data_IF_636466491189
#
_entry.id   IF_636466491189
#
_cell.length_a   1.000
_cell.length_b   1.000
_cell.length_c   1.000
_cell.angle_alpha   90.00
_cell.angle_beta   90.00
_cell.angle_gamma   90.00
#
_symmetry.space_group_name_H-M   'P 1'
#
loop_
_entity.id
_entity.type
_entity.pdbx_description
1 polymer ?
#
# COMPACT_ATOMS: atom_id res chain seq x y z
N UNK A 1 1.36 -22.96 5.54
CA UNK A 1 1.14 -22.11 4.80
C UNK A 1 0.59 -20.70 5.37
N UNK A 2 1.27 -19.69 5.02
CA UNK A 2 0.29 -18.52 4.79
C UNK A 2 0.85 -17.90 3.29
N UNK A 3 0.18 -17.69 2.98
CA UNK A 3 -0.77 -16.73 1.59
C UNK A 3 -1.69 -15.62 1.45
N UNK A 4 -0.60 -14.35 0.98
CA UNK A 4 -1.47 -12.97 1.05
C UNK A 4 -2.58 -13.07 -0.25
N UNK A 5 -3.85 -13.07 0.10
CA UNK A 5 -4.84 -12.79 -0.71
C UNK A 5 -5.23 -11.69 -0.87
N UNK A 6 -5.31 -10.55 -0.11
CA UNK A 6 -5.82 -9.11 -0.42
C UNK A 6 -4.78 -8.74 0.55
N UNK A 7 -5.20 -6.94 -0.11
CA UNK A 7 -4.70 -6.06 1.22
C UNK A 7 -5.51 -4.71 1.04
N UNK A 8 -5.78 -3.96 2.41
CA UNK A 8 -5.95 -2.77 2.44
C UNK A 8 -5.38 -1.72 1.65
N UNK A 9 -3.77 -2.36 1.63
CA UNK A 9 -2.86 -0.36 0.87
C UNK A 9 -3.81 -0.18 0.17
N UNK A 10 -3.70 1.23 -0.27
CA UNK A 10 -4.53 2.19 -1.25
C UNK A 10 -3.69 1.67 -2.73
N UNK A 11 -5.01 1.53 -3.27
CA UNK A 11 -4.62 1.17 -5.27
C UNK A 11 -4.90 2.15 -6.11
N UNK A 12 -3.44 3.44 -6.12
CA UNK A 12 -4.43 4.38 -6.77
C UNK A 12 -4.12 4.22 -8.47
N UNK A 13 -3.29 3.16 -9.34
CA UNK A 13 -3.66 2.76 -10.60
C UNK A 13 -3.30 1.43 -10.67
N UNK A 14 -4.81 1.38 -11.77
CA UNK A 14 -5.09 -0.40 -11.87
C UNK A 14 -3.91 -0.99 -12.17
N UNK A 15 -3.46 -2.32 -11.94
CA UNK A 15 -2.32 -3.18 -11.98
C UNK A 15 -1.95 -3.72 -12.95
N UNK A 16 -2.28 -2.86 -13.73
CA UNK A 16 -1.36 -3.35 -15.46
C UNK A 16 -0.63 -4.35 -15.77
N UNK A 17 0.91 -3.88 -14.75
CA UNK A 17 2.20 -4.49 -15.01
C UNK A 17 2.28 -5.80 -14.06
N UNK A 18 1.81 -5.04 -13.27
CA UNK A 18 1.20 -6.75 -12.36
C UNK A 18 0.65 -8.00 -12.91
N UNK A 19 -0.50 -7.34 -13.80
CA UNK A 19 -1.46 -8.71 -14.27
C UNK A 19 -0.30 -8.95 -15.43
N UNK A 20 0.36 -7.92 -16.50
CA UNK A 20 1.46 -8.23 -17.28
C UNK A 20 2.15 -8.94 -17.04
N UNK A 21 3.14 -9.00 -15.97
CA UNK A 21 4.07 -10.16 -15.86
C UNK A 21 3.45 -11.20 -15.07
N UNK A 22 2.22 -11.47 -14.75
CA UNK A 22 1.68 -12.61 -14.48
C UNK A 22 1.35 -13.17 -15.52
N UNK A 23 0.46 -12.45 -16.48
CA UNK A 23 0.56 -13.69 -17.81
C UNK A 23 2.15 -13.68 -18.55
N UNK A 24 2.99 -12.66 -18.59
CA UNK A 24 4.19 -13.36 -19.15
C UNK A 24 4.76 -14.50 -18.44
N UNK A 25 4.42 -14.24 -17.10
CA UNK A 25 5.46 -15.56 -16.38
C UNK A 25 4.76 -17.02 -16.93
N UNK A 26 3.18 -17.07 -17.06
CA UNK A 26 2.52 -17.88 -17.33
C UNK A 26 2.51 -18.12 -18.70
N UNK A 27 2.73 -17.43 -19.58
CA UNK A 27 3.06 -17.94 -20.88
C UNK A 27 4.63 -18.11 -21.04
N UNK A 28 5.30 -17.90 -20.27
CA UNK A 28 6.40 -18.47 -20.46
C UNK A 28 6.96 -19.75 -20.05
N UNK A 29 6.11 -20.25 -18.74
CA UNK A 29 6.07 -21.68 -17.84
C UNK A 29 5.64 -22.29 -19.52
N UNK A 30 4.07 -22.16 -19.71
CA UNK A 30 3.88 -22.66 -20.56
C UNK A 30 4.81 -23.11 -22.22
N UNK A 31 5.25 -21.87 -22.41
CA UNK A 31 5.87 -22.20 -23.86
C UNK A 31 7.07 -22.42 -23.60
N UNK A 32 7.59 -22.45 -22.62
CA UNK A 32 9.17 -23.00 -22.21
C UNK A 32 9.33 -24.14 -21.45
N UNK A 33 8.60 -24.33 -20.33
CA UNK A 33 8.74 -24.44 -18.66
C UNK A 33 7.68 -26.70 -19.26
N UNK A 34 8.13 -27.55 -19.94
CA UNK A 34 8.65 -28.48 -20.20
C UNK A 34 10.00 -29.08 -19.49
N UNK A 35 10.23 -28.20 -17.83
CA UNK A 35 11.21 -28.98 -17.23
C UNK A 35 10.37 -30.10 -16.46
N UNK A 36 11.14 -31.11 -16.84
CA UNK A 36 11.19 -32.23 -16.69
C UNK A 36 10.65 -32.29 -14.50
N UNK A 37 8.98 -32.92 -14.19
CA UNK A 37 8.76 -32.73 -13.42
C UNK A 37 9.49 -33.36 -11.77
N UNK A 38 10.50 -34.27 -11.77
CA UNK A 38 11.52 -35.26 -11.21
C UNK A 38 12.43 -34.17 -10.87
N UNK A 39 12.69 -33.03 -11.74
CA UNK A 39 13.97 -31.90 -11.41
C UNK A 39 13.98 -30.79 -10.52
N UNK A 40 13.46 -30.83 -9.20
CA UNK A 40 13.42 -30.28 -7.72
C UNK A 40 14.13 -29.15 -7.42
N UNK A 41 14.94 -28.35 -8.67
CA UNK A 41 15.36 -26.89 -8.40
C UNK A 41 16.91 -26.94 -7.44
N UNK A 42 17.84 -27.94 -7.76
CA UNK A 42 18.75 -28.37 -7.55
C UNK A 42 19.82 -28.87 -8.67
N UNK A 43 19.01 -29.94 -9.67
CA UNK A 43 19.48 -30.58 -10.83
C UNK A 43 18.19 -29.64 -11.70
N UNK A 44 18.79 -29.20 -13.01
CA UNK A 44 18.37 -28.96 -14.25
C UNK A 44 19.14 -29.17 -15.40
N UNK A 45 18.10 -29.45 -16.49
CA UNK A 45 18.54 -29.61 -18.01
C UNK A 45 19.20 -28.14 -18.09
N UNK A 46 20.13 -28.22 -19.00
CA UNK A 46 20.40 -27.02 -19.30
C UNK A 46 20.17 -26.22 -20.48
N UNK A 47 18.72 -25.12 -20.38
CA UNK A 47 18.53 -24.17 -20.30
C UNK A 47 18.91 -23.05 -20.97
N UNK A 48 18.83 -22.28 -21.70
CA UNK A 48 19.69 -21.19 -22.39
C UNK A 48 19.08 -19.85 -21.25
N UNK A 49 18.04 -20.19 -21.11
CA UNK A 49 17.16 -18.72 -20.22
C UNK A 49 17.41 -19.11 -18.80
N UNK A 50 18.23 -20.22 -17.76
CA UNK A 50 17.90 -19.93 -16.49
C UNK A 50 19.41 -19.50 -16.07
N UNK A 51 19.60 -19.04 -15.03
CA UNK A 51 20.26 -18.51 -14.38
C UNK A 51 22.00 -19.71 -14.33
N UNK A 52 23.17 -19.16 -15.39
CA UNK A 52 24.33 -20.14 -15.12
C UNK A 52 25.15 -19.37 -13.45
N UNK A 53 25.47 -20.23 -13.01
CA UNK A 53 26.67 -20.43 -11.86
C UNK A 53 27.81 -21.25 -12.85
N UNK A 54 28.94 -20.30 -12.28
CA UNK A 54 30.13 -21.51 -12.14
C UNK A 54 31.23 -20.92 -13.94
N UNK A 55 29.88 -20.54 -15.02
CA UNK A 55 30.60 -20.33 -16.32
C UNK A 55 30.55 -19.01 -16.31
N UNK A 56 31.02 -18.04 -16.04
CA UNK A 56 31.51 -16.43 -15.74
C UNK A 56 30.26 -15.70 -15.72
N UNK A 57 29.75 -14.38 -16.53
CA UNK A 57 29.11 -13.50 -16.26
C UNK A 57 28.14 -13.81 -17.76
N UNK A 58 26.43 -14.18 -17.59
CA UNK A 58 25.30 -13.90 -18.60
C UNK A 58 24.56 -13.07 -18.60
N UNK A 59 24.57 -11.85 -18.03
CA UNK A 59 23.93 -10.74 -18.19
C UNK A 59 22.47 -10.72 -18.60
N UNK A 60 22.48 -11.78 -19.51
CA UNK A 60 20.84 -11.92 -20.76
C UNK A 60 20.33 -12.73 -19.41
N UNK A 61 20.85 -13.74 -18.73
CA UNK A 61 20.07 -14.73 -17.86
C UNK A 61 19.79 -13.79 -16.52
N UNK A 62 20.30 -12.65 -16.12
CA UNK A 62 20.04 -11.82 -14.94
C UNK A 62 18.42 -11.58 -15.30
N UNK A 63 18.03 -11.46 -16.42
CA UNK A 63 16.33 -11.08 -16.45
C UNK A 63 15.45 -12.48 -17.07
N UNK A 64 15.97 -13.10 -17.87
CA UNK A 64 15.47 -14.49 -18.29
C UNK A 64 14.96 -15.56 -17.24
N UNK A 65 15.83 -15.51 -16.81
CA UNK A 65 15.50 -16.80 -15.40
C UNK A 65 14.66 -16.06 -14.47
N UNK A 66 14.30 -14.80 -14.38
CA UNK A 66 12.86 -14.05 -13.55
C UNK A 66 11.86 -14.89 -13.90
N UNK A 67 12.04 -15.13 -15.50
CA UNK A 67 10.15 -15.76 -16.15
C UNK A 67 10.24 -17.20 -15.81
N UNK A 68 11.46 -18.09 -15.34
CA UNK A 68 11.50 -19.57 -15.63
C UNK A 68 10.53 -19.57 -14.20
N UNK A 69 10.22 -21.00 -14.28
CA UNK A 69 9.56 -21.40 -12.40
C UNK A 69 9.92 -23.54 -12.67
N UNK A 70 10.56 -23.74 -11.69
CA UNK A 70 10.23 -24.96 -11.55
C UNK A 70 9.03 -26.06 -11.47
N UNK A 71 8.20 -25.12 -12.43
CA UNK A 71 7.27 -26.40 -11.93
C UNK A 71 5.34 -25.56 -11.72
N UNK A 72 4.67 -25.94 -11.60
CA UNK A 72 2.96 -25.14 -11.43
C UNK A 72 3.56 -24.40 -9.66
N UNK A 73 3.59 -25.24 -9.28
CA UNK A 73 3.73 -24.85 -7.57
C UNK A 73 4.31 -23.39 -7.29
N UNK A 74 6.12 -23.67 -8.10
CA UNK A 74 6.76 -22.63 -7.91
C UNK A 74 6.31 -21.34 -8.63
N UNK A 75 5.75 -21.54 -9.76
CA UNK A 75 5.05 -20.71 -10.60
C UNK A 75 3.42 -20.07 -9.96
N UNK A 76 2.78 -20.67 -9.18
CA UNK A 76 1.49 -20.31 -8.82
C UNK A 76 1.97 -19.02 -7.13
N UNK A 77 2.78 -19.89 -6.71
CA UNK A 77 3.48 -19.26 -5.12
C UNK A 77 4.23 -18.08 -5.72
N UNK A 78 4.86 -17.88 -6.51
CA UNK A 78 5.13 -16.24 -7.09
C UNK A 78 4.34 -15.37 -7.20
N UNK A 79 3.35 -15.78 -7.98
CA UNK A 79 1.91 -15.49 -8.99
C UNK A 79 1.18 -14.42 -7.70
N UNK A 80 0.94 -15.33 -6.95
CA UNK A 80 0.40 -14.82 -5.43
C UNK A 80 1.17 -13.67 -4.55
N UNK A 81 2.47 -14.05 -4.47
CA UNK A 81 3.33 -12.75 -3.93
C UNK A 81 3.76 -11.60 -4.87
N UNK A 82 3.63 -11.66 -6.30
CA UNK A 82 3.63 -10.89 -6.98
C UNK A 82 2.19 -9.95 -7.29
N UNK A 83 0.71 -10.77 -7.23
CA UNK A 83 -0.15 -9.89 -7.09
C UNK A 83 -0.11 -9.23 -5.48
N UNK A 84 0.11 -9.79 -4.37
CA UNK A 84 0.08 -9.11 -3.23
C UNK A 84 0.89 -7.93 -2.95
N UNK A 85 1.91 -8.09 -3.48
CA UNK A 85 2.99 -6.88 -3.36
C UNK A 85 3.07 -6.18 -4.47
N UNK A 86 3.02 -6.76 -5.59
CA UNK A 86 3.29 -6.18 -6.99
C UNK A 86 2.08 -4.63 -6.97
N UNK A 87 0.83 -5.07 -6.62
CA UNK A 87 -0.30 -4.47 -6.74
C UNK A 87 -0.03 -2.82 -5.77
N UNK A 88 0.49 -2.66 -4.89
CA UNK A 88 0.77 -2.39 -3.55
C UNK A 88 1.64 -0.87 -4.11
N UNK A 89 2.78 -1.66 -4.98
CA UNK A 89 4.39 -0.85 -5.85
C UNK A 89 3.56 -0.46 -6.89
N UNK A 90 3.11 -0.98 -7.64
CA UNK A 90 2.89 -0.49 -8.73
C UNK A 90 1.41 0.45 -8.80
N UNK A 91 0.57 0.57 -7.53
CA UNK A 91 -0.49 1.42 -7.05
C UNK A 91 0.10 2.83 -7.05
N UNK A 92 1.43 2.80 -6.18
CA UNK A 92 2.14 3.98 -5.89
C UNK A 92 3.18 4.69 -6.83
N UNK A 93 3.86 3.48 -7.54
CA UNK A 93 4.54 4.06 -8.95
C UNK A 93 3.52 4.42 -10.15
N UNK A 94 2.68 3.46 -10.62
CA UNK A 94 2.20 3.45 -11.98
C UNK A 94 3.15 2.28 -12.73
N UNK A 95 2.21 1.78 -13.77
CA UNK A 95 2.73 0.74 -14.31
C UNK A 95 4.04 0.63 -15.20
N UNK A 96 4.72 1.77 -15.72
CA UNK A 96 5.80 1.63 -16.25
C UNK A 96 6.94 2.07 -15.63
N UNK A 97 6.81 2.23 -14.19
CA UNK A 97 7.97 3.00 -13.24
C UNK A 97 8.14 1.26 -12.58
N UNK A 98 7.26 0.83 -12.44
CA UNK A 98 6.82 -0.26 -11.67
C UNK A 98 7.63 -1.70 -12.38
N UNK A 99 7.39 -1.71 -14.02
CA UNK A 99 7.66 -2.66 -14.64
C UNK A 99 9.53 -2.41 -14.99
N UNK A 100 9.69 -1.44 -14.80
CA UNK A 100 11.66 -1.00 -14.74
C UNK A 100 12.04 -1.65 -13.75
N UNK A 101 11.59 -1.18 -12.42
CA UNK A 101 11.74 -1.40 -10.96
C UNK A 101 11.81 -3.18 -10.41
N UNK A 102 10.71 -3.61 -11.16
CA UNK A 102 10.86 -5.17 -11.16
C UNK A 102 12.13 -5.53 -12.06
N UNK A 103 12.17 -4.90 -12.87
CA UNK A 103 13.18 -5.88 -13.83
C UNK A 103 14.17 -5.72 -13.16
N UNK A 104 14.50 -4.21 -12.94
CA UNK A 104 16.12 -3.73 -12.32
C UNK A 104 16.07 -4.35 -11.01
N UNK A 105 15.24 -4.70 -10.21
CA UNK A 105 15.80 -5.82 -9.15
C UNK A 105 15.91 -7.11 -9.21
N UNK A 106 15.64 -7.57 -9.94
CA UNK A 106 15.28 -8.97 -10.63
C UNK A 106 16.75 -9.69 -10.89
N UNK A 107 17.18 -8.54 -11.66
CA UNK A 107 18.74 -8.17 -12.53
C UNK A 107 19.68 -8.07 -11.89
N UNK A 108 19.46 -7.12 -10.80
CA UNK A 108 20.64 -6.79 -10.10
C UNK A 108 20.73 -7.60 -9.08
N UNK A 109 19.56 -8.30 -8.47
CA UNK A 109 19.91 -9.44 -7.61
C UNK A 109 20.71 -11.07 -8.19
N UNK A 110 19.98 -11.37 -9.42
CA UNK A 110 20.47 -12.60 -10.59
C UNK A 110 22.00 -12.04 -10.60
N UNK A 111 22.37 -10.86 -10.89
CA UNK A 111 23.88 -10.24 -11.16
C UNK A 111 24.77 -10.29 -10.12
N UNK A 112 23.71 -9.80 -8.95
CA UNK A 112 24.87 -9.87 -7.51
C UNK A 112 25.51 -11.05 -6.78
N UNK A 113 24.13 -11.94 -7.03
CA UNK A 113 24.33 -13.61 -6.82
C UNK A 113 25.26 -14.27 -8.12
N UNK A 114 25.54 -14.20 -9.02
CA UNK A 114 26.34 -14.59 -10.19
C UNK A 114 27.84 -14.10 -10.20
N UNK A 115 28.09 -12.77 -9.74
CA UNK A 115 29.05 -12.32 -9.22
C UNK A 115 29.73 -13.05 -8.08
N UNK A 116 28.81 -13.09 -6.77
CA UNK A 116 29.07 -13.53 -5.61
C UNK A 116 29.85 -14.77 -5.89
N UNK A 117 29.38 -15.80 -6.97
CA UNK A 117 29.58 -17.01 -7.34
C UNK A 117 30.47 -16.98 -8.06
N UNK A 118 31.40 -16.05 -8.86
CA UNK A 118 32.42 -16.36 -9.96
C UNK A 118 33.95 -17.09 -9.02
N UNK A 119 33.72 -16.45 -7.64
CA UNK A 119 35.02 -17.23 -7.03
C UNK A 119 34.62 -18.55 -7.17
N UNK A 120 35.30 -19.91 -7.93
CA UNK A 120 35.13 -20.67 -7.82
C UNK A 120 35.00 -22.23 -6.66
N UNK A 121 35.67 -21.36 -5.27
CA UNK A 121 35.24 -22.19 -3.83
C UNK A 121 34.28 -21.76 -3.56
N UNK A 122 33.05 -21.17 -3.64
CA UNK A 122 31.90 -20.65 -3.41
C UNK A 122 30.66 -21.64 -4.48
N UNK A 123 30.92 -22.19 -5.24
CA UNK A 123 30.38 -23.36 -5.64
C UNK A 123 30.83 -24.68 -5.19
N UNK A 124 29.65 -25.85 -5.52
CA UNK A 124 29.79 -27.02 -5.33
C UNK A 124 30.77 -26.97 -6.70
N UNK A 125 32.01 -27.84 -6.36
CA UNK A 125 32.59 -28.28 -7.84
C UNK A 125 32.19 -29.02 -8.18
N UNK A 126 31.70 -28.23 -9.95
CA UNK A 126 31.11 -28.81 -10.97
C UNK A 126 31.11 -30.39 -11.21
N UNK A 127 30.19 -31.29 -11.44
CA UNK A 127 29.91 -32.69 -11.11
C UNK A 127 31.46 -32.98 -11.77
N UNK A 128 31.86 -32.59 -13.04
CA UNK A 128 33.28 -33.27 -13.22
C UNK A 128 34.89 -32.79 -12.45
N UNK A 129 34.57 -31.62 -12.22
CA UNK A 129 35.36 -31.60 -10.86
C UNK A 129 35.43 -32.30 -9.62
N UNK A 130 34.20 -32.63 -9.53
CA UNK A 130 34.13 -33.66 -7.93
C UNK A 130 34.60 -35.13 -8.15
N UNK A 131 34.19 -35.36 -9.56
CA UNK A 131 34.84 -36.67 -10.21
C UNK A 131 35.79 -36.69 -10.54
N UNK A 132 36.51 -35.22 -10.70
CA UNK A 132 37.90 -35.59 -10.85
C UNK A 132 39.00 -35.46 -9.10
N UNK A 133 38.17 -34.50 -8.26
CA UNK A 133 38.68 -34.88 -6.99
C UNK A 133 38.89 -36.49 -6.59
N UNK A 134 37.29 -37.24 -6.53
CA UNK A 134 37.04 -38.69 -6.00
C UNK A 134 37.70 -39.45 -7.35
N UNK A 135 38.04 -39.15 -8.52
CA UNK A 135 38.87 -39.87 -9.37
C UNK A 135 40.22 -40.27 -8.94
N UNK A 136 41.09 -38.82 -8.77
CA UNK A 136 41.87 -38.69 -8.00
C UNK A 136 42.62 -39.21 -6.68
N UNK A 137 41.72 -39.30 -5.79
CA UNK A 137 41.71 -39.99 -4.44
C UNK A 137 42.06 -41.59 -4.34
N UNK A 138 41.59 -41.95 -5.94
CA UNK A 138 41.49 -43.70 -5.84
C UNK A 138 39.93 -44.21 -6.23
N UNK A 139 39.22 -43.41 -6.34
CA UNK A 139 37.84 -44.05 -6.18
C UNK A 139 37.66 -44.58 -7.98
N UNK A 140 36.95 -45.49 -8.36
CA UNK A 140 36.59 -45.93 -9.29
C UNK A 140 35.90 -45.14 -10.11
N UNK A 141 36.07 -44.69 -12.07
CA UNK A 141 35.16 -43.60 -12.41
C UNK A 141 33.30 -44.20 -12.08
N UNK A 142 33.62 -44.98 -12.60
CA UNK A 142 31.99 -45.99 -12.60
C UNK A 142 30.87 -45.77 -11.26
N UNK A 143 32.34 -46.26 -10.63
CA UNK A 143 31.30 -46.08 -9.39
C UNK A 143 31.24 -44.74 -8.43
N UNK A 144 31.96 -43.88 -8.71
CA UNK A 144 31.89 -42.47 -8.70
C UNK A 144 30.32 -41.70 -9.21
N UNK A 145 30.63 -42.31 -11.08
CA UNK A 145 29.57 -41.99 -11.83
C UNK A 145 27.90 -41.91 -11.00
N UNK A 146 28.07 -43.50 -10.68
CA UNK A 146 26.70 -43.79 -10.09
C UNK A 146 26.33 -43.66 -8.38
N UNK A 147 27.37 -43.01 -7.79
CA UNK A 147 26.96 -43.06 -7.00
C UNK A 147 26.74 -41.22 -6.58
N UNK A 148 27.16 -40.30 -7.61
CA UNK A 148 26.67 -39.08 -7.88
C UNK A 148 25.17 -38.98 -8.84
N UNK A 149 25.22 -39.83 -9.35
CA UNK A 149 23.95 -40.28 -9.87
C UNK A 149 22.90 -40.57 -8.65
N UNK A 150 23.21 -41.46 -7.92
CA UNK A 150 22.38 -41.73 -6.84
C UNK A 150 22.11 -41.01 -5.81
N UNK A 151 22.79 -40.00 -5.56
CA UNK A 151 22.45 -39.12 -4.77
C UNK A 151 21.74 -37.60 -5.00
N UNK A 152 21.55 -37.76 -6.52
CA UNK A 152 21.40 -36.40 -7.58
C UNK A 152 22.33 -35.69 -7.47
N UNK A 153 23.33 -35.50 -7.28
CA UNK A 153 24.62 -34.19 -7.67
C UNK A 153 24.36 -33.52 -8.70
N UNK A 154 24.02 -32.57 -8.75
CA UNK A 154 23.81 -31.39 -9.92
C UNK A 154 25.14 -31.75 -10.75
N UNK A 155 24.48 -31.63 -11.92
CA UNK A 155 25.71 -31.57 -13.14
C UNK A 155 26.30 -29.66 -13.29
N UNK A 156 25.02 -28.85 -12.84
CA UNK A 156 24.62 -27.44 -12.78
C UNK A 156 24.21 -27.02 -11.79
N UNK A 157 24.45 -25.97 -11.23
CA UNK A 157 23.91 -25.18 -10.40
C UNK A 157 22.90 -24.36 -10.80
N UNK A 158 21.91 -24.70 -10.81
CA UNK A 158 20.81 -23.54 -11.37
C UNK A 158 20.35 -22.87 -11.14
N UNK A 159 20.10 -21.41 -10.80
CA UNK A 159 18.80 -20.74 -10.47
C UNK A 159 17.95 -19.82 -11.44
N UNK A 160 16.71 -19.85 -10.97
CA UNK A 160 15.28 -19.89 -11.99
C UNK A 160 14.33 -19.45 -11.16
N UNK A 161 13.21 -18.27 -11.06
CA UNK A 161 11.91 -17.90 -10.27
C UNK A 161 12.33 -16.05 -10.46
N UNK A 162 10.64 -15.72 -10.54
CA UNK A 162 10.49 -14.49 -10.02
C UNK A 162 10.73 -13.90 -9.06
N UNK A 163 11.50 -14.91 -7.81
CA UNK A 163 10.99 -14.65 -6.17
C UNK A 163 12.23 -13.36 -6.04
N UNK A 164 13.91 -13.10 -6.53
CA UNK A 164 14.11 -12.50 -6.09
C UNK A 164 13.55 -10.71 -6.52
N UNK A 165 13.20 -10.55 -7.58
CA UNK A 165 12.67 -9.23 -7.77
C UNK A 165 11.36 -9.57 -6.67
N UNK A 166 10.39 -10.34 -6.33
CA UNK A 166 9.36 -10.16 -5.27
C UNK A 166 9.90 -10.01 -4.16
N UNK A 167 11.13 -10.73 -3.25
CA UNK A 167 11.52 -10.30 -2.36
C UNK A 167 11.85 -8.90 -2.29
N UNK A 168 12.20 -8.38 -3.34
CA UNK A 168 12.50 -6.84 -3.14
C UNK A 168 10.87 -5.81 -3.34
N UNK A 169 9.95 -6.82 -3.84
CA UNK A 169 8.79 -5.93 -3.93
C UNK A 169 7.97 -6.36 -2.32
N UNK A 170 8.56 -7.45 -1.73
CA UNK A 170 8.20 -7.44 -0.43
C UNK A 170 8.61 -6.69 0.67
N UNK A 171 9.37 -6.23 0.51
CA UNK A 171 10.86 -5.20 1.16
C UNK A 171 10.24 -3.55 0.81
N UNK A 172 9.65 -3.27 -0.61
CA UNK A 172 9.34 -2.01 -0.75
C UNK A 172 7.99 -1.99 -0.06
N UNK A 173 7.39 -3.11 -0.02
CA UNK A 173 6.01 -2.63 0.75
C UNK A 173 6.30 -2.72 1.78
N UNK A 174 6.81 -2.92 2.79
CA UNK A 174 7.43 -2.94 4.40
C UNK A 174 7.76 -1.93 4.44
N UNK A 175 8.58 -0.86 3.69
CA UNK A 175 8.61 0.30 3.39
C UNK A 175 7.88 1.33 3.46
N UNK A 176 6.85 0.79 2.32
CA UNK A 176 5.97 2.06 2.16
C UNK A 176 4.75 1.57 2.46
N UNK A 177 4.01 1.15 3.32
CA UNK A 177 3.02 0.57 3.87
C UNK A 177 3.28 -0.21 4.85
N UNK A 178 4.31 -0.01 5.80
CA UNK A 178 4.19 -0.69 6.83
C UNK A 178 2.54 -1.19 8.07
N UNK A 179 1.75 -0.48 8.11
CA UNK A 179 1.02 -0.52 8.71
C UNK A 179 -0.39 -1.17 8.34
N UNK A 180 -0.31 -1.41 6.67
CA UNK A 180 -1.31 -1.62 6.18
C UNK A 180 -1.33 -3.44 6.64
N UNK A 181 -2.37 -3.86 6.12
CA UNK A 181 -2.66 -5.22 6.38
C UNK A 181 -2.67 -6.11 5.03
N UNK A 182 -2.51 -7.17 5.27
CA UNK A 182 -2.55 -8.22 4.01
C UNK A 182 -3.57 -9.00 4.45
N UNK A 183 -4.82 -9.53 3.89
CA UNK A 183 -5.77 -10.95 4.17
C UNK A 183 -4.44 -12.27 4.05
N UNK A 184 -4.12 -12.76 5.10
CA UNK A 184 -3.57 -13.77 4.98
C UNK A 184 -4.41 -15.27 5.00
N UNK A 185 -4.51 -15.97 4.05
CA UNK A 185 -4.76 -16.88 4.05
C UNK A 185 -3.94 -17.90 5.13
N UNK A 186 -4.14 -18.18 6.33
CA UNK A 186 -3.21 -19.54 6.89
C UNK A 186 -4.25 -20.93 6.80
N UNK A 187 -2.96 -21.75 6.46
CA UNK A 187 -3.69 -23.25 6.44
C UNK A 187 -2.34 -23.72 7.46
N UNK A 188 -2.80 -24.57 8.27
CA UNK A 188 -2.06 -25.16 9.37
C UNK A 188 -2.81 -26.83 9.68
N UNK A 189 -2.44 -27.77 8.88
CA UNK A 189 -2.71 -28.93 8.82
C UNK A 189 -4.20 -29.03 7.87
N UNK A 190 -4.85 -29.69 8.62
CA UNK A 190 -6.34 -29.63 8.42
C UNK A 190 -7.22 -28.22 8.61
N UNK A 191 -7.07 -27.73 9.46
CA UNK A 191 -7.40 -26.46 9.24
C UNK A 191 -7.36 -24.65 9.39
N UNK A 192 -7.91 -23.81 8.37
CA UNK A 192 -7.42 -23.17 7.97
C UNK A 192 -8.68 -22.05 8.05
N UNK A 193 -8.15 -20.34 8.04
CA UNK A 193 -8.89 -19.14 8.74
C UNK A 193 -7.92 -18.11 7.74
N UNK A 194 -8.54 -16.78 7.77
CA UNK A 194 -7.91 -15.53 7.03
C UNK A 194 -8.05 -15.23 8.27
N UNK A 195 -6.50 -14.17 8.31
CA UNK A 195 -6.42 -13.36 9.47
C UNK A 195 -5.77 -11.91 8.45
N UNK A 196 -5.94 -10.79 9.32
CA UNK A 196 -5.27 -9.27 8.98
C UNK A 196 -4.18 -9.50 9.52
N UNK A 197 -3.38 -9.00 8.98
CA UNK A 197 -1.25 -8.89 9.04
C UNK A 197 -1.22 -7.83 8.65
N UNK A 198 -0.54 -7.29 9.55
CA UNK A 198 0.03 -6.11 8.82
C UNK A 198 1.67 -6.64 7.89
N UNK A 199 1.66 -5.78 6.86
CA UNK A 199 2.78 -5.91 5.68
C UNK A 199 4.17 -5.88 6.88
N UNK A 200 4.34 -4.78 7.55
CA UNK A 200 5.30 -4.98 8.28
C UNK A 200 6.05 -6.65 9.20
N UNK A 201 4.65 -7.03 9.53
CA UNK A 201 4.85 -8.41 10.18
C UNK A 201 4.92 -9.48 9.34
N UNK A 202 4.32 -9.45 8.53
CA UNK A 202 4.12 -10.43 7.39
C UNK A 202 5.41 -10.00 6.60
N UNK A 203 6.46 -8.94 5.87
CA UNK A 203 7.35 -9.12 5.51
C UNK A 203 8.46 -9.52 6.36
N UNK A 204 8.42 -8.84 7.46
CA UNK A 204 9.54 -9.46 8.87
C UNK A 204 9.75 -10.71 8.83
N UNK A 205 8.35 -11.41 8.82
CA UNK A 205 8.13 -12.73 8.87
C UNK A 205 9.49 -13.47 7.69
N UNK A 206 8.73 -13.31 6.89
CA UNK A 206 9.47 -13.78 5.49
C UNK A 206 10.64 -13.65 5.42
N UNK A 207 11.14 -12.59 5.22
CA UNK A 207 12.78 -11.95 5.16
C UNK A 207 13.30 -12.97 6.50
N UNK A 208 13.04 -12.65 7.46
CA UNK A 208 13.56 -13.23 8.50
C UNK A 208 13.84 -14.82 8.40
N UNK A 209 13.04 -15.51 7.61
CA UNK A 209 12.85 -17.26 7.78
C UNK A 209 13.90 -17.23 6.69
N UNK A 210 14.20 -16.77 5.71
CA UNK A 210 14.97 -16.67 4.67
C UNK A 210 16.02 -16.56 5.20
N UNK A 211 16.81 -15.31 5.72
CA UNK A 211 17.78 -14.88 6.99
C UNK A 211 18.27 -15.97 7.17
N UNK A 212 17.20 -16.56 8.19
CA UNK A 212 17.57 -17.81 9.09
C UNK A 212 18.05 -18.82 8.51
N UNK A 213 17.20 -19.33 7.57
CA UNK A 213 17.55 -20.24 6.29
C UNK A 213 18.85 -19.86 5.91
N UNK A 214 19.36 -18.73 5.45
CA UNK A 214 20.72 -19.10 4.84
C UNK A 214 21.92 -19.00 5.96
N UNK A 215 21.38 -18.77 6.90
CA UNK A 215 22.55 -18.66 8.03
C UNK A 215 22.06 -20.15 8.68
N UNK A 216 21.46 -20.99 8.75
CA UNK A 216 21.85 -22.19 9.51
C UNK A 216 22.33 -22.87 7.99
N UNK A 217 21.99 -22.84 6.90
CA UNK A 217 22.62 -23.23 5.65
C UNK A 217 24.59 -23.26 5.46
N UNK A 218 24.61 -21.99 5.77
CA UNK A 218 26.14 -21.81 6.00
C UNK A 218 26.91 -21.88 7.16
N UNK A 219 25.84 -22.34 8.33
CA UNK A 219 26.73 -22.88 9.26
C UNK A 219 26.77 -24.20 9.32
N UNK A 220 25.67 -25.29 9.05
CA UNK A 220 25.77 -26.18 8.56
C UNK A 220 26.57 -26.71 7.42
N UNK A 221 26.63 -26.50 6.62
CA UNK A 221 26.37 -27.20 5.07
C UNK A 221 28.33 -26.32 4.57
N UNK A 222 28.24 -24.81 5.07
CA UNK A 222 29.67 -23.99 4.90
C UNK A 222 29.11 -22.99 4.38
N UNK A 223 29.58 -22.08 4.17
CA UNK A 223 29.54 -20.56 3.23
C UNK A 223 29.17 -21.36 1.55
N UNK A 224 30.12 -21.83 1.11
CA UNK A 224 29.88 -22.68 -0.27
C UNK A 224 28.70 -23.08 -0.07
N UNK A 225 28.33 -23.69 0.44
CA UNK A 225 26.37 -24.24 0.35
C UNK A 225 25.54 -23.54 0.46
N UNK A 226 25.50 -21.92 0.58
CA UNK A 226 24.47 -20.74 1.27
C UNK A 226 23.80 -20.24 -0.60
N UNK A 227 24.54 -20.90 -1.76
CA UNK A 227 23.60 -20.77 -3.02
C UNK A 227 22.25 -21.46 -3.08
N UNK A 228 22.07 -20.89 -2.80
CA UNK A 228 19.88 -21.15 -2.34
C UNK A 228 19.22 -20.28 -2.68
N UNK A 229 17.93 -20.23 -3.04
CA UNK A 229 16.96 -19.65 -2.87
C UNK A 229 16.82 -18.31 -2.01
N UNK A 230 17.14 -19.04 -0.67
CA UNK A 230 17.32 -17.88 0.44
C UNK A 230 18.62 -16.71 0.11
N UNK A 231 19.80 -16.97 -0.36
CA UNK A 231 20.44 -16.16 -0.93
C UNK A 231 19.82 -15.39 -2.08
N UNK A 232 19.32 -15.40 -2.99
CA UNK A 232 18.31 -14.81 -3.69
C UNK A 232 17.22 -13.86 -3.32
N UNK A 233 17.01 -14.55 -2.42
CA UNK A 233 15.61 -14.16 -1.68
C UNK A 233 15.96 -12.54 -0.69
N UNK A 234 16.98 -13.09 0.18
CA UNK A 234 17.59 -12.08 0.92
C UNK A 234 17.96 -11.04 0.07
N UNK A 235 19.33 -11.41 -1.18
CA UNK A 235 19.36 -10.13 -1.92
C UNK A 235 18.40 -8.92 -2.75
N UNK A 236 17.15 -9.70 -3.06
CA UNK A 236 16.30 -9.32 -3.97
C UNK A 236 15.58 -8.29 -2.83
N UNK A 237 15.53 -8.94 -1.83
CA UNK A 237 14.91 -7.76 -0.35
C UNK A 237 15.74 -6.74 0.19
N UNK A 238 17.08 -7.11 -0.18
CA UNK A 238 18.07 -5.52 0.32
C UNK A 238 17.84 -4.55 -0.92
N UNK A 239 18.28 -5.47 -2.23
CA UNK A 239 18.06 -4.44 -3.29
C UNK A 239 16.52 -3.73 -3.42
N UNK A 240 15.93 -4.31 -2.99
CA UNK A 240 14.65 -3.53 -2.97
C UNK A 240 14.21 -2.97 -1.77
N UNK A 241 14.28 -3.09 -0.82
CA UNK A 241 14.74 -2.06 0.55
C UNK A 241 15.61 -0.61 -0.06
N UNK A 242 16.47 -0.75 -0.15
CA UNK A 242 17.68 0.22 -1.09
C UNK A 242 16.70 0.69 -1.58
N UNK A 243 16.11 0.44 -2.68
CA UNK A 243 15.28 1.03 -4.15
C UNK A 243 14.37 1.91 -3.60
N UNK A 244 13.67 1.17 -2.65
CA UNK A 244 12.19 1.47 -2.39
C UNK A 244 12.29 3.20 -1.26
N UNK A 245 13.44 2.77 -0.02
CA UNK A 245 13.91 3.63 0.32
C UNK A 245 14.88 5.23 -0.39
N UNK A 246 15.18 4.90 -1.50
CA UNK A 246 15.99 6.17 -2.24
C UNK A 246 14.49 6.69 -3.22
N UNK A 247 13.75 6.02 -3.18
CA UNK A 247 12.44 6.21 -4.20
C UNK A 247 12.01 7.16 -3.37
N UNK A 248 11.73 7.24 -2.07
CA UNK A 248 10.78 7.47 -0.89
C UNK A 248 11.27 8.85 -0.79
N UNK A 249 12.63 8.98 -0.69
CA UNK A 249 13.74 9.84 -0.17
C UNK A 249 13.75 10.78 -1.01
N UNK A 250 13.76 10.85 -2.61
CA UNK A 250 13.98 11.53 -3.64
C UNK A 250 12.60 11.81 -4.00
N UNK A 251 11.39 11.91 -3.42
CA UNK A 251 9.86 12.39 -3.58
C UNK A 251 9.22 11.06 -4.71
N UNK A 252 9.68 10.57 -5.31
CA UNK A 252 9.37 10.13 -6.62
C UNK A 252 8.07 9.23 -6.20
N UNK A 253 7.98 8.96 -4.63
CA UNK A 253 6.75 8.34 -4.28
C UNK A 253 6.37 8.48 -3.36
N UNK A 254 5.17 8.80 -3.45
CA UNK A 254 4.21 9.95 -1.76
C UNK A 254 3.96 8.26 -1.41
N UNK A 255 4.33 8.35 0.08
CA UNK A 255 3.59 7.25 0.79
C UNK A 255 2.73 7.89 1.90
N UNK A 256 2.00 9.34 1.86
CA UNK A 256 1.56 9.81 2.68
C UNK A 256 1.61 9.83 4.14
N UNK A 257 2.83 9.76 4.27
CA UNK A 257 3.67 9.99 5.50
C UNK A 257 3.14 8.76 6.46
N UNK A 258 2.73 7.51 5.77
CA UNK A 258 2.35 6.39 6.34
C UNK A 258 3.77 5.50 6.03
N UNK A 259 4.99 5.85 5.49
CA UNK A 259 6.45 5.17 5.33
C UNK A 259 6.64 4.65 6.64
N UNK A 260 7.31 3.16 6.83
CA UNK A 260 8.19 2.93 7.65
C UNK A 260 9.40 3.75 8.61
N UNK A 261 9.74 4.96 8.25
CA UNK A 261 10.12 5.88 8.92
C UNK A 261 9.56 6.85 9.82
N UNK A 262 8.97 6.94 9.25
CA UNK A 262 7.59 8.06 10.19
C UNK A 262 6.62 7.12 10.83
N UNK A 263 6.63 5.90 10.44
CA UNK A 263 5.74 5.13 11.59
C UNK A 263 7.14 4.75 12.74
N UNK A 264 8.21 4.81 12.64
CA UNK A 264 9.12 4.11 13.38
C UNK A 264 9.85 5.66 14.51
N UNK A 265 9.17 6.62 13.83
CA UNK A 265 9.59 7.79 14.18
C UNK A 265 8.44 8.51 15.25
N UNK A 266 7.00 7.99 14.77
CA UNK A 266 5.38 7.90 15.13
C UNK A 266 4.98 9.15 15.07
N UNK A 267 5.54 9.40 13.59
CA UNK A 267 4.89 10.68 12.87
C UNK A 267 4.40 10.63 12.24
N UNK A 268 3.74 9.15 11.54
CA UNK A 268 2.57 8.87 10.64
C UNK A 268 1.41 8.93 10.78
N UNK A 269 0.76 9.34 9.70
CA UNK A 269 -0.86 9.96 9.77
C UNK A 269 -0.98 11.34 9.21
N UNK A 270 -2.28 12.28 9.12
CA UNK A 270 -2.06 13.39 8.56
C UNK A 270 -1.72 14.27 8.82
N UNK A 271 -1.31 15.71 8.11
CA UNK A 271 0.30 16.21 8.14
C UNK A 271 -0.03 17.68 9.28
N UNK A 272 -1.22 17.87 9.49
CA UNK A 272 -1.19 19.05 10.83
C UNK A 272 -0.12 18.96 11.63
N UNK A 273 0.19 17.88 12.02
CA UNK A 273 1.58 17.76 13.07
C UNK A 273 2.76 17.89 12.72
N UNK A 274 3.08 17.46 11.24
CA UNK A 274 4.39 17.88 10.58
C UNK A 274 4.27 19.77 10.30
N UNK A 275 3.17 20.41 9.94
CA UNK A 275 3.52 22.02 10.21
C UNK A 275 4.43 22.33 11.00
N UNK A 276 4.00 21.60 12.62
CA UNK A 276 5.10 21.88 13.57
C UNK A 276 6.49 21.49 13.53
N UNK A 277 6.96 20.93 12.61
CA UNK A 277 8.31 20.56 12.09
C UNK A 277 8.46 21.87 11.16
N UNK A 278 7.75 22.27 10.56
CA UNK A 278 8.10 23.12 9.08
C UNK A 278 7.96 24.72 10.07
N UNK A 279 7.25 25.46 11.07
CA UNK A 279 7.41 26.39 11.47
C UNK A 279 8.92 26.86 11.83
N UNK A 280 9.18 25.39 13.22
CA UNK A 280 10.81 25.64 13.67
C UNK A 280 11.58 25.63 12.76
N UNK A 281 11.24 25.33 11.50
CA UNK A 281 12.10 25.47 10.25
C UNK A 281 12.43 27.09 9.75
N UNK A 282 11.03 27.65 9.54
CA UNK A 282 11.06 28.89 9.18
C UNK A 282 11.68 30.32 9.99
N UNK A 283 11.78 29.44 11.22
CA UNK A 283 12.43 30.42 12.13
C UNK A 283 14.21 30.49 12.23
N UNK A 284 14.63 29.80 11.08
CA UNK A 284 15.95 29.93 10.76
C UNK A 284 16.07 30.52 9.55
N UNK A 285 14.90 31.11 8.61
CA UNK A 285 14.96 32.04 7.45
C UNK A 285 14.99 33.06 7.41
N UNK A 286 14.54 34.23 9.07
CA UNK A 286 14.88 35.42 9.04
C UNK A 286 15.93 35.96 9.21
N UNK A 287 16.71 36.46 8.02
CA UNK A 287 17.03 37.88 8.02
C UNK A 287 16.75 38.65 6.95
N UNK A 288 16.46 39.82 6.46
CA UNK A 288 15.81 40.42 5.32
C UNK A 288 16.57 41.02 3.87
N UNK A 289 16.43 40.80 3.24
CA UNK A 289 16.92 41.44 1.99
C UNK A 289 15.58 42.37 1.07
N UNK A 290 15.47 43.73 1.21
CA UNK A 290 14.08 43.99 0.01
C UNK A 290 14.00 44.22 -1.04
N UNK A 291 13.43 44.36 -1.72
CA UNK A 291 12.91 45.05 -2.84
C UNK A 291 12.00 44.25 -4.12
N UNK A 292 10.83 45.46 -4.79
CA UNK A 292 10.51 45.22 -6.04
C UNK A 292 8.87 44.61 -6.35
N UNK A 293 8.05 44.93 -5.95
CA UNK A 293 6.98 45.44 -6.91
C UNK A 293 6.56 45.12 -8.34
N UNK A 294 5.38 44.37 -8.98
CA UNK A 294 4.99 45.06 -9.87
C UNK A 294 3.85 43.40 -10.34
N UNK A 295 2.03 43.88 -10.11
CA UNK A 295 1.36 43.82 -11.22
C UNK A 295 1.00 42.74 -12.00
N UNK A 296 0.11 42.39 -12.13
CA UNK A 296 -0.90 41.79 -13.03
C UNK A 296 -1.93 41.08 -12.85
N UNK A 297 -3.10 41.81 -12.84
CA UNK A 297 -4.59 40.82 -13.30
C UNK A 297 -4.51 39.90 -14.21
N UNK A 298 -5.80 38.70 -14.30
CA UNK A 298 -6.79 38.81 -15.38
C UNK A 298 -7.40 37.21 -14.89
N UNK A 299 -8.56 37.13 -15.31
CA UNK A 299 -9.68 35.69 -15.57
C UNK A 299 -10.32 36.13 -16.37
N UNK A 300 -10.66 35.30 -17.06
CA UNK A 300 -11.64 33.85 -16.82
C UNK A 300 -11.95 33.39 -18.21
N UNK A 301 -11.87 32.17 -18.64
CA UNK A 301 -12.59 30.94 -19.33
C UNK A 301 -12.13 30.65 -20.83
N UNK A 302 -12.59 29.30 -20.26
CA UNK A 302 -13.00 28.02 -21.59
C UNK A 302 -13.64 27.07 -21.18
N UNK A 303 -14.28 26.37 -21.92
CA UNK A 303 -14.96 25.37 -21.58
C UNK A 303 -14.49 24.16 -22.47
N UNK A 304 -14.58 22.90 -21.51
CA UNK A 304 -14.23 21.61 -22.23
C UNK A 304 -15.46 20.79 -22.61
N UNK A 305 -15.29 20.30 -23.57
CA UNK A 305 -15.95 19.74 -24.61
C UNK A 305 -16.99 18.39 -24.29
N UNK A 306 -18.13 18.80 -24.77
CA UNK A 306 -18.96 17.09 -24.40
C UNK A 306 -18.71 15.74 -24.75
N UNK A 307 -18.91 14.95 -23.58
CA UNK A 307 -18.87 13.94 -23.82
C UNK A 307 -20.07 13.07 -24.97
N UNK A 308 -19.44 11.74 -26.18
CA UNK A 308 -19.91 11.10 -27.14
C UNK A 308 -21.09 9.96 -26.48
N UNK A 309 -21.90 9.39 -27.14
CA UNK A 309 -22.91 8.96 -26.60
C UNK A 309 -22.93 7.32 -26.91
N UNK A 310 -23.21 5.85 -25.59
CA UNK A 310 -22.84 5.46 -25.64
C UNK A 310 -23.72 4.32 -26.32
N UNK A 311 -23.46 3.38 -27.27
CA UNK A 311 -24.52 2.32 -27.54
C UNK A 311 -24.77 1.15 -27.06
N UNK A 312 -25.60 0.39 -27.16
CA UNK A 312 -26.38 -0.81 -26.73
C UNK A 312 -25.64 -2.27 -26.31
N UNK A 313 -26.30 -2.58 -25.09
CA UNK A 313 -26.17 -4.18 -25.08
C UNK A 313 -25.65 -5.47 -25.14
N UNK A 314 -25.58 -6.27 -24.28
CA UNK A 314 -25.23 -7.35 -24.17
C UNK A 314 -26.33 -7.63 -22.05
N UNK A 315 -26.93 -8.18 -22.11
CA UNK A 315 -28.38 -8.20 -20.88
C UNK A 315 -27.33 -9.30 -20.16
N UNK A 316 -27.06 -9.52 -19.09
CA UNK A 316 -26.58 -10.17 -18.07
C UNK A 316 -27.84 -10.47 -16.80
N UNK A 317 -28.74 -11.27 -16.61
CA UNK A 317 -29.89 -11.66 -15.53
C UNK A 317 -29.27 -11.16 -14.43
N UNK A 318 -30.01 -10.15 -13.92
CA UNK A 318 -30.28 -9.60 -12.45
C UNK A 318 -30.85 -10.25 -11.44
N UNK A 319 -30.83 -11.14 -10.48
CA UNK A 319 -30.70 -11.08 -9.29
C UNK A 319 -31.37 -9.89 -8.64
N UNK A 320 -32.02 -9.35 -8.13
CA UNK A 320 -32.21 -8.23 -7.25
C UNK A 320 -32.39 -8.52 -6.20
N UNK A 321 -30.63 -7.94 -5.72
CA UNK A 321 -29.96 -7.92 -4.41
C UNK A 321 -30.49 -5.94 -3.64
N UNK A 322 -30.98 -6.86 -2.63
CA UNK A 322 -31.92 -5.14 -1.86
C UNK A 322 -30.56 -4.32 -1.55
N UNK A 323 -31.07 -3.16 -1.58
CA UNK A 323 -30.16 -1.95 -1.35
C UNK A 323 -29.15 -2.34 -0.15
N UNK A 324 -27.98 -2.50 0.28
CA UNK A 324 -27.29 -2.74 1.13
C UNK A 324 -27.24 -1.57 1.82
N UNK A 325 -27.82 -0.83 2.72
CA UNK A 325 -27.73 0.12 4.09
C UNK A 325 -26.41 0.66 4.03
N UNK A 326 -25.85 1.76 3.27
CA UNK A 326 -24.80 2.42 3.00
C UNK A 326 -24.39 2.69 4.38
N UNK A 327 -25.01 3.29 5.08
CA UNK A 327 -25.22 3.60 6.81
C UNK A 327 -25.21 2.94 7.79
N UNK A 328 -25.67 1.36 7.30
CA UNK A 328 -26.13 0.49 8.22
C UNK A 328 -24.88 0.36 9.53
N UNK A 329 -23.68 0.57 8.84
CA UNK A 329 -22.47 0.42 10.32
C UNK A 329 -22.15 1.79 10.97
N UNK A 330 -22.21 2.19 10.24
CA UNK A 330 -22.16 3.41 10.54
C UNK A 330 -23.55 4.12 12.15
N UNK A 331 -24.60 3.81 11.79
CA UNK A 331 -25.43 3.58 12.88
C UNK A 331 -25.48 2.79 13.57
N UNK A 332 -25.08 1.57 13.66
CA UNK A 332 -24.70 0.66 14.64
C UNK A 332 -23.39 1.47 15.40
N UNK A 333 -22.43 1.70 14.94
CA UNK A 333 -21.86 2.77 15.87
C UNK A 333 -22.14 3.80 17.02
N UNK A 334 -22.87 5.06 16.12
CA UNK A 334 -23.75 5.79 16.90
C UNK A 334 -24.74 5.29 18.00
N UNK A 335 -25.39 4.04 17.46
CA UNK A 335 -26.07 3.34 18.23
C UNK A 335 -25.47 3.24 19.89
N UNK A 336 -24.35 2.51 19.73
CA UNK A 336 -23.26 2.16 20.44
C UNK A 336 -22.50 3.38 21.52
N UNK A 337 -23.00 4.62 20.71
CA UNK A 337 -22.24 5.69 21.72
C UNK A 337 -20.44 5.71 21.11
N UNK A 338 -20.24 4.90 20.04
CA UNK A 338 -18.68 4.79 19.59
C UNK A 338 -18.40 5.82 18.79
N UNK A 339 -17.97 7.35 19.12
CA UNK A 339 -17.80 8.22 17.83
C UNK A 339 -16.85 8.21 17.27
N UNK A 340 -15.71 7.41 17.41
CA UNK A 340 -14.40 7.27 17.01
C UNK A 340 -14.64 6.17 15.90
N UNK A 341 -15.40 5.32 16.56
CA UNK A 341 -15.63 4.06 14.96
C UNK A 341 -16.11 4.49 14.09
N UNK A 342 -17.59 5.52 14.23
CA UNK A 342 -18.37 6.01 13.18
C UNK A 342 -17.74 6.95 12.78
N UNK A 343 -16.62 7.79 13.20
CA UNK A 343 -15.88 8.17 12.12
C UNK A 343 -14.98 7.71 11.27
N UNK A 344 -14.60 6.49 11.88
CA UNK A 344 -13.57 5.68 10.53
C UNK A 344 -14.45 5.32 9.76
N UNK A 345 -15.74 4.43 9.98
CA UNK A 345 -16.60 4.07 9.03
C UNK A 345 -17.07 5.18 7.96
N UNK A 346 -17.50 6.41 8.74
CA UNK A 346 -17.71 7.56 7.91
C UNK A 346 -16.42 8.17 6.93
N UNK A 347 -15.14 7.84 7.39
CA UNK A 347 -14.33 8.04 6.07
C UNK A 347 -13.95 6.92 4.94
N UNK A 348 -14.28 5.73 5.49
CA UNK A 348 -14.29 4.69 4.57
C UNK A 348 -15.36 4.87 3.86
N UNK A 349 -16.56 5.45 4.15
CA UNK A 349 -17.45 5.45 3.37
C UNK A 349 -17.58 6.83 2.32
N UNK A 350 -16.84 7.86 2.53
CA UNK A 350 -16.37 9.06 1.71
C UNK A 350 -15.23 8.35 0.93
N UNK A 351 -14.83 7.79 1.35
CA UNK A 351 -13.37 6.69 0.55
C UNK A 351 -13.91 6.68 -0.64
N UNK A 352 -14.81 5.64 -0.44
CA UNK A 352 -14.92 4.69 -1.66
C UNK A 352 -16.14 5.69 -2.31
N UNK A 353 -16.88 6.40 -1.95
CA UNK A 353 -18.03 7.57 -2.61
C UNK A 353 -17.69 9.01 -2.24
N UNK A 354 -17.35 9.33 -3.02
CA UNK A 354 -16.99 11.32 -1.97
C UNK A 354 -18.08 12.32 -2.29
N UNK A 355 -19.35 11.32 -3.06
CA UNK A 355 -20.63 12.43 -3.13
C UNK A 355 -21.38 12.20 -2.46
N UNK A 356 -20.81 11.00 -1.61
CA UNK A 356 -22.34 10.47 -0.49
C UNK A 356 -22.45 11.15 0.66
N UNK A 357 -23.83 11.70 0.81
CA UNK A 357 -23.67 12.76 2.51
C UNK A 357 -25.25 11.85 3.27
N UNK A 358 -24.82 11.45 4.16
CA UNK A 358 -25.60 10.39 5.05
C UNK A 358 -26.43 11.78 5.37
N UNK A 359 -28.30 10.67 5.52
CA UNK A 359 -29.22 11.01 6.00
C UNK A 359 -28.88 12.08 7.05
N UNK A 360 -29.64 13.19 7.39
CA UNK A 360 -29.61 14.32 8.35
C UNK A 360 -29.53 14.06 9.90
N UNK A 361 -30.09 12.93 10.19
CA UNK A 361 -29.98 12.61 11.23
C UNK A 361 -28.60 12.17 11.69
N UNK A 362 -28.16 11.19 10.49
CA UNK A 362 -26.92 10.23 11.35
C UNK A 362 -25.53 11.31 10.64
N UNK A 363 -25.95 12.22 9.94
CA UNK A 363 -24.51 13.42 9.91
C UNK A 363 -24.57 14.28 11.05
N UNK A 364 -25.61 14.28 11.39
CA UNK A 364 -25.72 15.25 12.64
C UNK A 364 -25.03 14.49 13.95
N UNK A 365 -25.51 13.11 14.25
CA UNK A 365 -24.91 12.19 15.30
C UNK A 365 -24.18 11.97 15.69
N UNK A 366 -23.65 11.81 13.97
CA UNK A 366 -22.05 11.61 13.61
C UNK A 366 -21.03 12.44 14.05
N UNK A 367 -21.56 14.15 13.90
CA UNK A 367 -20.80 15.51 14.40
C UNK A 367 -20.65 15.28 16.13
N UNK A 368 -22.30 15.24 16.59
CA UNK A 368 -22.29 14.79 18.12
C UNK A 368 -21.34 13.99 18.81
N UNK A 369 -20.95 12.60 18.27
CA UNK A 369 -20.28 11.81 18.54
C UNK A 369 -18.91 12.00 18.50
N UNK A 370 -18.22 12.41 17.75
CA UNK A 370 -17.29 13.02 17.39
C UNK A 370 -16.36 13.96 18.45
N UNK A 371 -17.82 15.34 18.45
CA UNK A 371 -17.17 16.24 19.29
C UNK A 371 -17.28 15.54 20.99
N UNK A 372 -18.73 14.77 21.09
CA UNK A 372 -18.07 13.85 22.71
C UNK A 372 -16.80 13.36 22.90
N UNK A 373 -16.17 12.49 21.63
CA UNK A 373 -15.19 11.87 21.42
C UNK A 373 -13.86 12.50 21.62
N UNK A 374 -14.12 14.34 21.76
CA UNK A 374 -12.66 14.93 21.62
C UNK A 374 -12.24 14.89 20.69
N UNK A 375 -12.80 15.24 19.28
CA UNK A 375 -11.89 15.24 18.17
C UNK A 375 -12.44 16.63 17.43
N UNK A 376 -11.45 17.64 17.91
CA UNK A 376 -12.13 18.80 17.76
C UNK A 376 -12.36 19.57 16.38
N UNK A 377 -11.26 19.48 15.31
CA UNK A 377 -10.97 19.66 13.82
C UNK A 377 -12.09 18.83 13.22
N UNK A 378 -12.42 17.45 13.71
CA UNK A 378 -13.26 16.46 12.77
C UNK A 378 -14.14 17.12 12.89
N UNK A 379 -15.30 17.06 13.83
CA UNK A 379 -16.18 17.83 14.69
C UNK A 379 -16.98 18.91 14.18
N UNK A 380 -15.91 19.48 14.25
CA UNK A 380 -16.15 21.06 13.04
C UNK A 380 -16.35 20.98 11.36
N UNK A 381 -15.37 20.11 11.01
CA UNK A 381 -15.06 20.05 9.71
C UNK A 381 -17.11 18.88 9.55
N UNK A 382 -17.44 17.83 10.23
CA UNK A 382 -18.66 17.65 10.22
C UNK A 382 -19.60 18.55 10.32
N UNK A 383 -19.55 19.44 11.48
CA UNK A 383 -21.03 20.39 11.76
C UNK A 383 -20.94 21.23 10.60
N UNK A 384 -19.66 21.59 9.55
CA UNK A 384 -19.44 22.37 8.74
C UNK A 384 -20.04 21.80 7.47
N UNK A 385 -19.89 20.22 7.16
CA UNK A 385 -20.58 19.98 6.05
C UNK A 385 -21.76 19.53 6.28
N UNK A 386 -22.68 19.40 7.52
CA UNK A 386 -23.95 19.24 7.91
C UNK A 386 -24.86 20.48 7.46
N UNK A 387 -24.33 21.86 7.65
CA UNK A 387 -24.83 23.25 7.54
C UNK A 387 -24.53 23.28 5.68
N UNK A 388 -23.41 23.10 5.30
CA UNK A 388 -23.53 23.17 3.71
C UNK A 388 -24.33 22.44 3.16
N UNK A 389 -24.78 20.89 3.75
CA UNK A 389 -25.86 19.41 2.94
C UNK A 389 -27.60 19.72 3.23
N UNK A 390 -27.36 20.69 4.56
CA UNK A 390 -28.44 20.52 5.19
C UNK A 390 -28.92 22.17 5.27
N UNK A 391 -29.26 23.10 4.20
CA UNK A 391 -29.54 24.39 4.08
C UNK A 391 -30.62 24.95 4.62
N UNK A 392 -30.98 26.34 5.50
CA UNK A 392 -31.88 26.75 5.70
C UNK A 392 -33.22 26.58 4.66
N UNK A 393 -34.52 26.33 5.18
CA UNK A 393 -35.90 26.83 4.62
C UNK A 393 -35.91 28.07 3.55
N UNK A 394 -36.14 28.10 2.51
CA UNK A 394 -36.07 29.90 2.18
C UNK A 394 -37.92 30.11 2.10
N UNK A 395 -37.85 31.00 2.90
CA UNK A 395 -39.11 31.80 3.03
C UNK A 395 -40.47 31.11 2.19
N UNK A 396 -40.10 31.16 0.61
CA UNK A 396 -41.18 30.25 0.33
C UNK A 396 -41.27 28.78 -0.06
N UNK A 397 -40.43 28.35 0.61
CA UNK A 397 -40.99 26.51 0.64
C UNK A 397 -42.13 26.14 1.20
N UNK A 398 -42.49 25.37 0.07
CA UNK A 398 -43.93 25.06 1.02
C UNK A 398 -43.85 24.09 2.15
N UNK A 399 -44.79 24.03 2.95
CA UNK A 399 -44.69 23.56 4.42
C UNK A 399 -44.35 21.58 3.99
N UNK A 400 -43.87 20.80 5.01
CA UNK A 400 -43.81 19.31 4.65
C UNK A 400 -45.07 18.52 4.10
N UNK A 401 -45.25 17.60 3.42
CA UNK A 401 -46.57 17.30 2.67
C UNK A 401 -46.77 16.14 4.37
N UNK A 402 -48.07 16.24 4.09
CA UNK A 402 -48.98 15.25 5.22
C UNK A 402 -48.22 13.96 5.35
N UNK A 403 -47.40 13.79 6.19
CA UNK A 403 -46.59 12.32 6.55
C UNK A 403 -45.05 12.47 6.65
N UNK A 404 -44.84 13.44 5.93
CA UNK A 404 -43.00 13.98 5.88
C UNK A 404 -42.92 14.48 7.35
N UNK A 405 -41.76 14.34 8.02
CA UNK A 405 -41.20 15.01 9.46
C UNK A 405 -41.31 16.42 9.33
N UNK A 406 -41.49 16.72 10.23
CA UNK A 406 -41.27 18.46 10.11
C UNK A 406 -39.82 18.68 10.25
N UNK A 407 -39.67 19.76 9.55
CA UNK A 407 -38.07 20.04 8.78
C UNK A 407 -37.71 20.62 10.51
N UNK A 408 -36.48 20.23 11.11
CA UNK A 408 -35.68 20.80 12.37
C UNK A 408 -35.04 22.15 12.43
N UNK A 409 -35.23 22.36 10.81
CA UNK A 409 -33.59 23.08 10.63
C UNK A 409 -33.80 25.09 11.19
N UNK A 410 -34.41 25.15 12.06
CA UNK A 410 -34.23 26.96 12.04
C UNK A 410 -33.16 27.77 12.14
N UNK A 411 -33.30 28.97 11.91
CA UNK A 411 -32.02 30.08 12.21
C UNK A 411 -31.52 29.66 13.13
N UNK A 412 -31.83 29.69 14.29
CA UNK A 412 -31.43 29.25 16.12
C UNK A 412 -30.57 28.08 16.32
N UNK A 413 -31.22 26.60 15.64
CA UNK A 413 -30.35 25.87 15.29
C UNK A 413 -29.06 25.83 14.66
N UNK A 414 -29.32 26.43 13.19
CA UNK A 414 -28.07 26.70 12.48
C UNK A 414 -26.86 27.74 13.28
N UNK A 415 -27.09 28.51 13.93
CA UNK A 415 -26.94 29.50 14.85
C UNK A 415 -25.83 28.86 15.33
N UNK A 416 -26.85 28.37 16.66
CA UNK A 416 -25.89 26.84 17.36
C UNK A 416 -24.99 26.07 17.24
N UNK A 417 -25.19 25.35 16.09
CA UNK A 417 -24.09 24.73 15.48
C UNK A 417 -23.04 25.23 14.84
N UNK A 418 -22.67 26.47 14.40
CA UNK A 418 -21.68 27.04 14.20
C UNK A 418 -21.11 27.88 15.13
N UNK A 419 -22.00 28.36 16.66
CA UNK A 419 -21.34 28.72 17.37
C UNK A 419 -20.35 26.86 17.93
N UNK A 420 -20.71 26.17 17.93
CA UNK A 420 -20.03 25.12 18.26
C UNK A 420 -18.66 24.77 17.56
N UNK A 421 -19.21 24.86 16.26
CA UNK A 421 -18.02 24.13 15.61
C UNK A 421 -16.70 25.62 15.59
N UNK A 422 -17.27 26.56 15.93
CA UNK A 422 -16.13 27.83 15.99
C UNK A 422 -15.63 27.90 16.77
N UNK A 423 -16.04 27.13 18.15
CA UNK A 423 -15.56 27.11 19.55
C UNK A 423 -14.15 25.81 19.37
N UNK A 424 -14.93 24.75 18.75
CA UNK A 424 -13.84 23.76 19.03
C UNK A 424 -12.65 24.00 17.78
N UNK A 425 -12.90 25.18 16.49
CA UNK A 425 -11.66 25.42 15.52
C UNK A 425 -10.63 26.73 16.61
N UNK A 426 -11.41 27.40 17.88
CA UNK A 426 -10.70 27.95 18.07
C UNK A 426 -9.83 27.76 19.37
N UNK A 427 -9.66 26.48 19.53
CA UNK A 427 -9.02 25.15 20.43
C UNK A 427 -7.46 25.09 19.98
N UNK A 428 -7.50 25.08 18.88
CA UNK A 428 -6.29 25.44 18.03
C UNK A 428 -5.50 26.51 17.35
N UNK A 429 -4.48 26.86 17.54
CA UNK A 429 -3.62 27.49 16.78
C UNK A 429 -3.65 27.73 14.99
N UNK A 430 -3.95 28.54 14.35
CA UNK A 430 -4.08 29.07 13.20
C UNK A 430 -5.57 28.82 12.73
N UNK A 431 -6.48 28.61 13.40
CA UNK A 431 -7.78 28.09 12.76
C UNK A 431 -9.21 29.39 12.84
N UNK A 432 -8.32 30.49 13.51
CA UNK A 432 -8.68 31.79 13.74
C UNK A 432 -9.85 32.04 12.21
N UNK A 433 -9.36 31.85 11.67
CA UNK A 433 -10.12 32.68 10.01
C UNK A 433 -11.10 31.77 9.73
N UNK A 434 -11.49 30.37 9.96
CA UNK A 434 -12.47 29.34 9.72
C UNK A 434 -13.41 29.10 10.42
N UNK A 435 -12.68 30.01 11.90
CA UNK A 435 -13.73 29.92 13.14
C UNK A 435 -14.64 31.48 12.89
N UNK A 436 -13.95 32.28 12.39
CA UNK A 436 -14.45 33.87 11.82
C UNK A 436 -15.74 33.92 10.72
N UNK A 437 -14.93 32.82 9.47
CA UNK A 437 -15.91 32.82 8.79
C UNK A 437 -17.13 31.94 9.09
N UNK A 438 -17.25 31.17 10.08
CA UNK A 438 -18.32 30.47 10.58
C UNK A 438 -19.52 31.15 11.61
N UNK A 439 -18.70 31.79 11.59
CA UNK A 439 -19.49 33.24 12.83
C UNK A 439 -19.76 34.46 11.87
N UNK A 440 -19.39 34.54 10.96
CA UNK A 440 -20.29 35.61 9.95
C UNK A 440 -21.60 35.24 9.54
N UNK A 441 -21.69 34.18 9.48
CA UNK A 441 -23.26 33.38 9.18
C UNK A 441 -23.93 32.89 10.11
N UNK A 442 -23.71 33.46 11.66
CA UNK A 442 -24.77 33.54 12.87
C UNK A 442 -25.58 34.83 12.53
N UNK A 443 -27.28 34.43 12.72
CA UNK A 443 -27.79 35.58 13.03
C UNK A 443 -28.29 35.60 14.46
N UNK A 444 -28.03 37.00 15.44
CA UNK A 444 -27.38 37.09 16.31
C UNK A 444 -29.32 37.09 17.18
N UNK A 445 -30.33 37.83 16.11
CA UNK A 445 -31.37 37.98 16.38
C UNK A 445 -32.36 36.49 16.33
N UNK A 446 -31.41 35.73 16.16
CA UNK A 446 -32.06 34.51 16.03
C UNK A 446 -31.75 33.28 17.86
N UNK A 447 -30.96 33.97 18.16
CA UNK A 447 -30.18 33.38 19.13
C UNK A 447 -30.44 34.03 20.89
N UNK A 448 -30.77 33.01 21.56
CA UNK A 448 -30.88 34.03 22.93
C UNK A 448 -29.55 34.23 23.68
N UNK A 449 -30.26 34.97 24.49
CA UNK A 449 -29.04 35.91 25.64
C UNK A 449 -27.72 35.21 25.76
N UNK A 450 -27.29 34.21 26.32
CA UNK A 450 -26.61 32.96 26.63
C UNK A 450 -25.94 32.95 25.34
N UNK A 451 -26.32 32.18 23.90
CA UNK A 451 -26.04 32.08 23.21
C UNK A 451 -25.16 33.72 22.22
N UNK A 452 -25.98 34.55 22.28
CA UNK A 452 -25.37 35.84 22.41
C UNK A 452 -23.88 36.64 22.67
N UNK A 453 -24.36 35.96 23.92
CA UNK A 453 -22.69 36.36 24.86
C UNK A 453 -22.02 35.11 24.11
N UNK A 454 -22.26 34.35 23.87
CA UNK A 454 -21.08 32.83 23.37
C UNK A 454 -20.35 33.64 21.76
N UNK A 455 -21.32 33.91 21.39
CA UNK A 455 -20.97 34.64 19.29
C UNK A 455 -19.96 35.78 19.54
N UNK A 456 -20.30 36.96 20.75
CA UNK A 456 -19.36 37.91 21.01
C UNK A 456 -18.12 37.35 21.44
N UNK A 457 -17.88 36.45 22.37
CA UNK A 457 -16.79 35.71 22.96
C UNK A 457 -16.09 35.23 22.11
N UNK A 458 -16.92 34.48 21.04
CA UNK A 458 -15.99 33.42 20.11
C UNK A 458 -15.24 34.52 18.82
N UNK A 459 -16.41 35.60 18.66
CA UNK A 459 -16.03 36.86 17.69
C UNK A 459 -14.70 37.43 17.81
N UNK A 460 -14.61 37.77 19.57
CA UNK A 460 -13.51 38.52 19.71
C UNK A 460 -12.28 37.27 19.49
N UNK A 461 -12.85 36.00 20.12
CA UNK A 461 -11.44 35.57 19.97
C UNK A 461 -10.89 34.70 18.59
N UNK A 462 -12.00 34.97 17.30
CA UNK A 462 -11.22 34.65 15.85
C UNK A 462 -10.73 35.78 15.25
N UNK A 463 -11.03 37.50 16.13
CA UNK A 463 -10.21 38.89 15.50
C UNK A 463 -9.00 38.25 16.02
#
# INVERSE_FOLDING_TARGET
>A
MFIPVGTDAPIYHFPFATIFLAVVNVGAHVWLGQVDPDTFGLSGTKQDWSLWFGEGLHPLQWVTSCFLHAGWFHLIGNLIFLWGFGIIVEGKLGWWRFLLLYVAIGATACGIEQVALLPGWLTELPRAQMEHVLIERGEDPEEVEDALDLIGYPEHVVALGASGAIFGLVAISMIWAPRNDLDVLWIIWYRGGISEVSILAFSMLYIGLELVTLGIQASVLGPEYAVSSAFLHTTGALVGAIAGTALLKWGWVDCENWDLFAVLKGTHGNRDEFELQRSTYQRELTVPTQAASGAGAVAPGEELPAAAPSRPGRKAKKTPRRPVDAFARLRKHLEGGDGISALGEWETLIGSRPKLVPPEPDLFALAEAVDKANFPEEAASLFALYLRSYPKPKPDDAPPAEGEEPRPYDAAHAGVIRLRAARRLLERPGRRAQAATLLRGVDGAALSPKQRQMLDKLTAAAG
#
